data_IF_708847907980
#
_entry.id   IF_708847907980
#
_cell.length_a   1.000
_cell.length_b   1.000
_cell.length_c   1.000
_cell.angle_alpha   90.00
_cell.angle_beta   90.00
_cell.angle_gamma   90.00
#
_symmetry.space_group_name_H-M   'P 1'
#
loop_
_entity.id
_entity.type
_entity.pdbx_description
1 polymer ?
#
# COMPACT_ATOMS: atom_id res chain seq x y z
N UNK A 1 -6.77 -21.23 12.98
CA UNK A 1 -4.92 -21.08 12.67
C UNK A 1 -4.22 -21.21 11.47
N UNK A 2 -4.57 -21.95 12.06
CA UNK A 2 -3.23 -23.13 10.80
C UNK A 2 -3.58 -22.97 9.37
N UNK A 3 -4.65 -23.30 8.88
CA UNK A 3 -5.01 -22.79 7.83
C UNK A 3 -4.40 -21.39 7.07
N UNK A 4 -5.21 -20.38 7.66
CA UNK A 4 -4.55 -19.24 8.02
C UNK A 4 -3.33 -18.66 7.30
N UNK A 5 -2.36 -19.35 8.32
CA UNK A 5 -0.91 -19.65 8.55
C UNK A 5 -0.32 -20.18 6.91
N UNK A 6 -1.03 -20.80 6.64
CA UNK A 6 -0.86 -22.02 5.63
C UNK A 6 -0.59 -21.54 4.58
N UNK A 7 -2.09 -20.88 4.08
CA UNK A 7 -2.07 -19.68 2.81
C UNK A 7 -1.77 -18.65 2.94
N UNK A 8 -1.41 -17.98 4.05
CA UNK A 8 -0.46 -16.85 3.81
C UNK A 8 1.40 -16.94 3.69
N UNK A 9 1.80 -18.37 3.92
CA UNK A 9 3.23 -18.71 3.77
C UNK A 9 3.12 -18.99 2.24
N UNK A 10 2.05 -19.56 1.83
CA UNK A 10 1.96 -20.16 0.20
C UNK A 10 1.72 -18.73 -0.21
N UNK A 11 1.42 -17.99 -0.30
CA UNK A 11 1.02 -16.46 -1.23
C UNK A 11 2.30 -16.03 -1.02
N UNK A 12 2.81 -15.74 0.23
CA UNK A 12 4.37 -15.08 0.44
C UNK A 12 5.55 -16.26 -0.59
N UNK A 13 5.41 -16.95 -0.31
CA UNK A 13 6.40 -18.12 -1.16
C UNK A 13 6.40 -17.76 -2.85
N UNK A 14 5.08 -17.98 -2.87
CA UNK A 14 4.61 -17.79 -4.76
C UNK A 14 4.70 -15.89 -5.02
N UNK A 15 4.85 -15.22 -3.74
CA UNK A 15 4.66 -13.94 -4.76
C UNK A 15 6.58 -13.61 -4.77
N UNK A 16 7.48 -13.95 -3.65
CA UNK A 16 8.89 -14.24 -3.82
C UNK A 16 9.20 -14.74 -5.08
N UNK A 17 8.85 -15.53 -5.51
CA UNK A 17 8.84 -16.17 -6.80
C UNK A 17 8.78 -15.54 -8.25
N UNK A 18 7.85 -14.93 -8.17
CA UNK A 18 7.26 -13.85 -9.27
C UNK A 18 8.73 -12.70 -9.80
N UNK A 19 9.20 -12.50 -10.87
CA UNK A 19 10.06 -11.79 -11.22
C UNK A 19 9.81 -10.01 -11.13
N UNK A 20 8.53 -9.91 -11.36
CA UNK A 20 7.60 -8.61 -11.71
C UNK A 20 8.38 -7.58 -9.70
N UNK A 21 7.91 -8.67 -9.05
CA UNK A 21 8.75 -7.99 -7.66
C UNK A 21 10.11 -7.85 -7.32
N UNK A 22 11.01 -8.73 -8.25
CA UNK A 22 12.50 -8.13 -8.00
C UNK A 22 12.57 -7.22 -9.28
N UNK A 23 12.10 -7.16 -10.41
CA UNK A 23 12.44 -5.36 -11.05
C UNK A 23 11.83 -4.54 -10.73
N UNK A 24 10.73 -4.55 -10.26
CA UNK A 24 10.08 -3.18 -9.06
C UNK A 24 11.26 -2.53 -8.17
N UNK A 25 11.96 -4.19 -7.22
CA UNK A 25 12.46 -3.95 -6.28
C UNK A 25 14.02 -3.65 -7.09
N UNK A 26 14.58 -3.88 -8.21
CA UNK A 26 15.51 -3.05 -8.66
C UNK A 26 15.64 -1.87 -8.90
N UNK A 27 14.03 -1.27 -9.73
CA UNK A 27 14.30 0.18 -10.16
C UNK A 27 13.71 0.78 -8.99
N UNK A 28 13.77 0.46 -7.56
CA UNK A 28 13.57 1.03 -6.27
C UNK A 28 14.81 1.30 -6.01
N UNK A 29 15.91 0.15 -6.24
CA UNK A 29 17.23 0.79 -5.62
C UNK A 29 17.87 1.44 -6.35
N UNK A 30 17.87 1.72 -8.00
CA UNK A 30 18.06 2.53 -8.44
C UNK A 30 17.96 3.78 -8.86
N UNK A 31 16.89 4.08 -8.01
CA UNK A 31 16.38 5.76 -7.66
C UNK A 31 16.96 5.82 -6.80
N UNK A 32 16.49 5.15 -5.43
CA UNK A 32 17.25 4.95 -4.20
C UNK A 32 18.67 5.66 -4.43
N UNK A 33 19.65 5.11 -4.93
CA UNK A 33 20.85 5.40 -5.19
C UNK A 33 21.34 6.54 -5.91
N UNK A 34 20.15 6.74 -7.14
CA UNK A 34 20.56 7.53 -7.83
C UNK A 34 19.85 9.33 -7.11
N UNK A 35 19.10 8.89 -6.38
CA UNK A 35 18.44 10.01 -5.46
C UNK A 35 20.42 10.93 -4.83
N UNK A 36 21.04 10.39 -4.96
CA UNK A 36 22.62 11.54 -4.53
C UNK A 36 23.13 12.02 -5.38
N UNK A 37 22.27 12.16 -6.99
CA UNK A 37 22.98 12.83 -8.19
C UNK A 37 22.04 14.20 -7.80
N UNK A 38 20.26 13.74 -7.62
CA UNK A 38 19.88 14.71 -7.29
C UNK A 38 20.20 15.93 -6.25
N UNK A 39 20.69 15.22 -5.32
CA UNK A 39 21.36 15.84 -3.96
C UNK A 39 22.12 16.94 -4.16
N UNK A 40 23.66 16.07 -4.92
CA UNK A 40 24.52 16.99 -6.01
C UNK A 40 24.09 18.45 -6.53
N UNK A 41 22.70 18.21 -6.89
CA UNK A 41 22.41 19.66 -7.85
C UNK A 41 22.01 20.75 -7.36
N UNK A 42 22.26 20.35 -5.79
CA UNK A 42 21.34 21.52 -4.94
C UNK A 42 22.51 22.15 -3.82
N UNK A 43 22.38 23.06 -3.39
CA UNK A 43 23.77 23.60 -2.29
C UNK A 43 23.22 23.78 -1.29
N UNK A 44 23.55 22.90 -0.50
CA UNK A 44 22.98 23.15 1.16
C UNK A 44 21.93 22.26 1.58
N UNK A 45 21.24 21.28 0.99
CA UNK A 45 20.28 20.40 1.28
C UNK A 45 19.97 19.34 0.84
N UNK A 46 21.04 19.01 0.55
CA UNK A 46 21.28 17.25 -0.17
C UNK A 46 20.69 16.15 0.32
N UNK A 47 20.95 16.18 1.47
CA UNK A 47 20.02 15.52 2.74
C UNK A 47 18.61 15.28 2.55
N UNK A 48 18.29 16.50 2.78
CA UNK A 48 16.88 16.53 2.65
C UNK A 48 15.91 16.04 0.97
N UNK A 49 17.00 16.14 0.26
CA UNK A 49 16.17 16.22 -1.03
C UNK A 49 16.72 14.66 -1.18
N UNK A 50 17.64 13.62 -0.48
CA UNK A 50 18.16 12.09 -0.92
C UNK A 50 16.75 11.63 0.19
N UNK A 51 16.27 12.38 1.36
CA UNK A 51 15.57 11.87 2.30
C UNK A 51 13.72 11.96 1.41
N UNK A 52 14.10 12.71 0.82
CA UNK A 52 12.18 13.09 0.35
C UNK A 52 12.10 12.24 -1.11
N UNK A 53 12.65 12.42 -1.84
CA UNK A 53 13.04 11.46 -3.16
C UNK A 53 13.07 9.77 -2.70
N UNK A 54 13.77 9.53 -1.87
CA UNK A 54 13.79 7.96 -1.51
C UNK A 54 12.51 7.89 -0.43
N UNK A 55 11.93 8.45 0.24
CA UNK A 55 10.15 8.17 0.82
C UNK A 55 9.66 7.72 -0.21
N UNK A 56 9.60 8.83 -1.61
CA UNK A 56 8.51 8.95 -2.50
C UNK A 56 8.96 7.27 -3.57
N UNK A 57 9.91 7.45 -3.59
CA UNK A 57 10.97 5.78 -4.32
C UNK A 57 9.56 4.91 -3.54
N UNK A 58 10.37 5.22 -2.13
CA UNK A 58 9.93 3.65 -1.30
C UNK A 58 8.34 3.68 -1.22
N UNK A 59 7.27 4.67 -1.18
CA UNK A 59 6.30 4.82 -1.70
C UNK A 59 5.32 4.61 -2.74
N UNK A 60 6.01 4.90 -3.68
CA UNK A 60 5.24 4.99 -5.16
C UNK A 60 5.99 3.35 -5.40
N UNK A 61 6.93 2.13 -5.46
CA UNK A 61 7.18 0.98 -5.67
C UNK A 61 6.64 0.23 -4.80
N UNK A 62 6.39 0.70 -3.27
CA UNK A 62 5.32 -0.30 -2.60
C UNK A 62 4.19 -0.10 -3.38
N UNK A 63 3.32 0.53 -3.17
CA UNK A 63 2.29 0.65 -3.88
C UNK A 63 1.93 -0.34 -5.62
N UNK A 64 3.09 0.08 -6.55
CA UNK A 64 2.92 -0.80 -7.51
C UNK A 64 2.94 -2.16 -7.28
N UNK A 65 4.04 -2.65 -5.93
CA UNK A 65 4.00 -3.82 -5.52
C UNK A 65 2.50 -4.46 -5.24
N UNK A 66 2.22 -3.56 -4.15
CA UNK A 66 0.74 -4.09 -3.77
C UNK A 66 -0.36 -4.27 -4.86
N UNK A 67 -0.44 -3.31 -5.54
CA UNK A 67 -1.16 -3.50 -6.45
C UNK A 67 -1.13 -4.39 -7.43
N UNK A 68 0.16 -4.70 -8.08
CA UNK A 68 0.66 -5.69 -9.08
C UNK A 68 0.01 -7.32 -8.49
N UNK A 69 0.90 -7.29 -7.05
CA UNK A 69 0.45 -8.44 -6.54
C UNK A 69 -0.95 -9.05 -6.15
N UNK A 70 -1.55 -8.44 -6.03
CA UNK A 70 -3.19 -8.69 -5.73
C UNK A 70 -3.81 -9.09 -6.85
N UNK A 71 -3.61 -8.52 -7.81
CA UNK A 71 -4.07 -9.03 -9.16
C UNK A 71 -3.55 -10.53 -9.38
N UNK A 72 -2.31 -10.57 -9.52
CA UNK A 72 -1.48 -11.65 -9.96
C UNK A 72 -2.00 -13.02 -8.99
N UNK A 73 -1.73 -12.88 -8.00
CA UNK A 73 -2.25 -13.95 -6.81
C UNK A 73 -3.61 -13.93 -6.17
N UNK A 74 -4.59 -13.09 -6.29
CA UNK A 74 -6.23 -13.38 -6.76
C UNK A 74 -6.88 -13.72 -7.98
N UNK A 75 -6.42 -13.43 -8.52
CA UNK A 75 -6.66 -13.44 -9.95
C UNK A 75 -6.63 -14.92 -10.72
N UNK A 76 -5.65 -15.00 -10.72
CA UNK A 76 -5.10 -16.60 -11.21
C UNK A 76 -5.64 -17.72 -10.54
N UNK A 77 -5.73 -17.66 -9.41
CA UNK A 77 -6.74 -18.86 -8.37
C UNK A 77 -8.46 -18.78 -8.65
N UNK A 78 -8.50 -17.33 -8.81
CA UNK A 78 -10.35 -17.39 -9.41
C UNK A 78 -10.50 -17.85 -11.43
N UNK A 79 -9.20 -17.57 -12.09
CA UNK A 79 -9.43 -17.84 -13.50
C UNK A 79 -8.93 -19.84 -13.34
N UNK A 80 -8.25 -20.04 -12.66
CA UNK A 80 -7.90 -21.42 -12.87
C UNK A 80 -8.53 -22.08 -12.39
N UNK A 81 -9.95 -22.10 -11.62
CA UNK A 81 -10.54 -23.19 -10.66
C UNK A 81 -10.07 -23.94 -9.75
N UNK A 82 -8.51 -23.47 -9.40
CA UNK A 82 -7.40 -24.25 -8.61
C UNK A 82 -8.27 -23.96 -7.21
N UNK A 83 -9.56 -23.11 -6.89
CA UNK A 83 -10.08 -22.52 -5.96
C UNK A 83 -10.50 -23.74 -5.66
N UNK A 84 -11.02 -24.56 -6.22
CA UNK A 84 -11.86 -25.88 -6.35
C UNK A 84 -11.17 -27.08 -5.24
N UNK A 85 -9.52 -27.34 -6.00
CA UNK A 85 -8.86 -28.49 -4.97
C UNK A 85 -8.51 -27.79 -3.78
N UNK A 86 -8.63 -25.93 -3.40
CA UNK A 86 -8.17 -25.58 -1.88
C UNK A 86 -9.53 -25.97 -1.31
N UNK A 87 -10.44 -25.87 -1.62
CA UNK A 87 -11.94 -25.17 -1.27
C UNK A 87 -12.57 -27.37 -0.67
N UNK A 88 -12.00 -28.49 -1.51
CA UNK A 88 -11.98 -29.25 -1.57
C UNK A 88 -11.45 -30.15 0.10
N UNK A 89 -10.18 -29.55 0.71
CA UNK A 89 -10.10 -29.24 2.16
C UNK A 89 -11.17 -28.45 2.85
N UNK A 90 -11.54 -28.60 4.20
CA UNK A 90 -12.28 -27.86 4.90
C UNK A 90 -11.90 -26.92 5.45
N UNK A 91 -11.91 -25.59 4.49
CA UNK A 91 -11.01 -24.06 4.72
C UNK A 91 -12.24 -23.13 4.51
N UNK A 92 -12.68 -22.82 5.46
CA UNK A 92 -13.77 -21.50 5.08
C UNK A 92 -13.67 -20.34 4.33
N UNK A 93 -14.47 -19.85 3.35
CA UNK A 93 -14.05 -18.96 2.13
C UNK A 93 -13.47 -17.48 3.06
N UNK A 94 -13.85 -17.36 4.44
CA UNK A 94 -13.14 -15.72 4.64
C UNK A 94 -11.40 -16.13 5.20
N UNK A 95 -11.49 -17.27 5.42
CA UNK A 95 -9.95 -18.03 6.00
C UNK A 95 -9.02 -18.20 4.95
N UNK A 96 -9.49 -17.97 3.48
CA UNK A 96 -8.54 -18.32 2.19
C UNK A 96 -9.03 -16.48 2.30
N UNK A 97 -9.43 -16.01 2.31
CA UNK A 97 -9.22 -14.28 1.96
C UNK A 97 -8.38 -13.64 2.95
N UNK A 98 -8.25 -13.96 4.35
CA UNK A 98 -7.53 -13.31 5.05
C UNK A 98 -6.19 -14.07 4.78
N UNK A 99 -5.96 -14.97 4.67
CA UNK A 99 -4.82 -15.76 4.18
C UNK A 99 -3.89 -15.14 3.66
N UNK A 100 -4.79 -15.00 1.70
CA UNK A 100 -4.48 -14.56 1.04
C UNK A 100 -4.15 -13.07 1.30
N UNK A 101 -4.53 -12.23 1.72
CA UNK A 101 -4.64 -10.27 2.58
C UNK A 101 -3.15 -10.62 2.98
N UNK A 102 -3.50 -11.33 4.33
CA UNK A 102 -1.71 -11.75 5.11
C UNK A 102 -0.58 -11.90 4.24
N UNK A 103 -0.60 -13.21 3.46
CA UNK A 103 0.54 -13.07 2.75
C UNK A 103 0.93 -12.04 1.48
N UNK A 104 -0.27 -11.23 1.26
CA UNK A 104 0.25 -10.25 0.56
C UNK A 104 1.33 -8.88 1.37
N UNK A 105 0.14 -8.69 2.63
CA UNK A 105 0.80 -7.60 3.55
C UNK A 105 2.64 -8.03 4.01
N UNK A 106 2.61 -9.35 4.15
CA UNK A 106 3.79 -9.68 4.36
C UNK A 106 4.85 -9.27 3.06
N UNK A 107 4.67 -9.51 1.96
CA UNK A 107 5.05 -9.54 0.65
C UNK A 107 5.45 -8.12 0.74
N UNK A 108 4.45 -7.26 0.43
CA UNK A 108 4.69 -5.60 1.04
C UNK A 108 5.79 -5.18 2.04
N UNK A 109 4.97 -5.56 2.98
CA UNK A 109 6.17 -5.53 4.23
C UNK A 109 7.59 -5.86 4.03
N UNK A 110 7.63 -6.75 3.43
CA UNK A 110 9.87 -7.18 3.54
C UNK A 110 9.97 -6.39 2.19
N UNK A 111 9.21 -6.17 1.36
CA UNK A 111 10.14 -4.96 0.38
C UNK A 111 10.01 -3.49 0.99
N UNK A 112 9.24 -3.04 1.57
CA UNK A 112 9.17 -1.97 1.84
C UNK A 112 10.57 -1.82 3.15
N UNK A 113 10.55 -2.70 4.23
CA UNK A 113 11.28 -2.33 4.94
C UNK A 113 13.08 -2.67 4.51
N UNK A 114 13.62 -3.41 3.41
CA UNK A 114 14.64 -3.74 2.27
C UNK A 114 14.86 -2.43 1.64
N UNK A 115 13.96 -1.90 1.24
CA UNK A 115 13.83 -0.27 0.67
C UNK A 115 13.95 0.74 1.48
N UNK A 116 13.58 0.86 2.90
CA UNK A 116 13.67 1.83 4.39
C UNK A 116 15.11 1.27 4.18
N UNK A 117 15.85 0.38 4.94
CA UNK A 117 16.87 -0.16 5.26
C UNK A 117 17.98 0.53 4.41
N UNK A 118 17.80 0.36 2.89
CA UNK A 118 18.64 0.91 2.61
C UNK A 118 18.56 2.68 1.95
N UNK A 119 17.55 3.11 2.14
CA UNK A 119 17.52 4.70 2.28
C UNK A 119 18.32 4.95 3.27
N UNK A 120 17.90 4.50 4.59
CA UNK A 120 19.01 4.63 5.94
C UNK A 120 19.86 4.52 5.56
N UNK A 121 20.67 3.51 4.80
CA UNK A 121 22.08 3.30 4.60
C UNK A 121 22.79 4.21 4.06
N UNK A 122 21.95 4.96 2.98
CA UNK A 122 22.25 5.90 1.94
C UNK A 122 22.18 7.07 2.48
N UNK A 123 21.29 7.58 3.67
CA UNK A 123 21.42 8.79 4.51
C UNK A 123 22.47 8.33 5.53
N UNK A 124 22.45 7.69 5.80
CA UNK A 124 24.04 7.40 6.80
C UNK A 124 24.83 7.44 6.40
N UNK A 125 25.45 7.18 5.29
CA UNK A 125 26.72 7.42 4.62
C UNK A 125 27.01 8.70 4.37
N UNK A 126 25.84 9.23 3.63
CA UNK A 126 25.68 11.01 3.99
C UNK A 126 26.04 12.08 5.24
N UNK A 127 25.00 11.54 5.98
CA UNK A 127 25.14 12.47 7.04
C UNK A 127 26.14 12.28 8.27
N UNK A 128 26.68 10.72 8.58
CA UNK A 128 27.46 9.40 9.24
C UNK A 128 26.05 9.51 10.68
N UNK A 129 25.18 9.95 10.59
CA UNK A 129 24.11 10.04 11.46
C UNK A 129 23.12 8.81 11.47
N UNK A 130 22.34 8.31 12.21
CA UNK A 130 21.07 7.23 11.92
C UNK A 130 20.08 7.90 12.16
N UNK A 131 19.61 7.95 11.01
CA UNK A 131 18.11 8.72 11.53
C UNK A 131 17.13 7.54 11.54
N UNK A 132 16.78 7.82 12.57
CA UNK A 132 15.44 6.90 13.20
C UNK A 132 13.90 7.17 12.72
N UNK A 133 14.08 8.47 12.47
CA UNK A 133 12.26 9.16 11.58
C UNK A 133 12.27 8.47 10.40
N UNK A 134 13.32 7.96 9.39
CA UNK A 134 13.18 7.30 8.44
C UNK A 134 12.68 5.81 8.49
N UNK A 135 12.56 4.96 9.55
CA UNK A 135 11.46 3.66 10.11
C UNK A 135 10.57 4.27 10.28
N UNK A 136 10.55 5.19 11.10
CA UNK A 136 8.91 5.61 11.65
C UNK A 136 8.23 5.93 10.33
N UNK A 137 8.58 6.57 9.30
CA UNK A 137 7.99 6.80 8.01
C UNK A 137 7.69 5.94 6.97
N UNK A 138 8.95 4.87 7.04
CA UNK A 138 8.40 3.23 6.65
C UNK A 138 6.84 2.63 7.32
N UNK A 139 7.07 2.76 8.14
CA UNK A 139 6.14 2.23 9.25
C UNK A 139 4.95 2.72 9.00
N UNK A 140 4.83 4.21 8.61
CA UNK A 140 3.42 4.91 8.31
C UNK A 140 3.07 4.14 7.41
N UNK A 141 4.10 4.53 6.28
CA UNK A 141 3.49 3.97 4.34
C UNK A 141 3.61 2.38 4.63
N UNK A 142 3.84 1.27 5.90
CA UNK A 142 3.29 -0.03 5.64
C UNK A 142 1.66 0.20 5.83
N UNK A 143 1.42 0.39 7.00
CA UNK A 143 0.06 0.95 7.08
C UNK A 143 -0.36 1.31 5.70
N UNK A 144 -0.47 2.40 5.75
CA UNK A 144 -1.18 2.74 4.17
C UNK A 144 -0.94 1.77 2.91
N UNK A 145 0.09 0.77 2.60
CA UNK A 145 -0.01 0.15 1.86
C UNK A 145 -0.90 -1.08 2.32
N UNK A 146 -0.96 -1.59 3.70
CA UNK A 146 -2.00 -2.72 4.21
C UNK A 146 -3.33 -2.30 3.69
N UNK A 147 -3.64 -0.94 4.03
CA UNK A 147 -4.97 -0.66 3.72
C UNK A 147 -5.28 -0.42 2.45
N UNK A 148 -4.12 0.18 1.30
CA UNK A 148 -3.87 -0.16 -0.16
C UNK A 148 -4.74 -1.60 -0.06
N UNK A 149 -3.84 -2.87 0.12
CA UNK A 149 -3.71 -4.11 -0.06
C UNK A 149 -5.22 -4.73 0.35
N UNK A 150 -6.07 -4.18 1.09
CA UNK A 150 -7.53 -4.63 1.86
C UNK A 150 -8.27 -4.03 0.37
N UNK A 151 -8.25 -2.57 0.06
CA UNK A 151 -8.92 -2.47 -1.45
C UNK A 151 -8.57 -3.27 -2.49
N UNK A 152 -7.48 -3.47 -2.93
CA UNK A 152 -7.04 -4.21 -3.82
C UNK A 152 -7.52 -5.87 -3.74
N UNK A 153 -7.53 -6.43 -2.44
CA UNK A 153 -8.47 -7.87 -2.03
C UNK A 153 -10.07 -7.84 -2.81
N UNK A 154 -10.63 -6.64 -1.93
CA UNK A 154 -11.87 -6.08 -2.39
C UNK A 154 -12.19 -6.17 -3.80
N UNK A 155 -11.77 -5.45 -4.76
CA UNK A 155 -11.42 -5.34 -5.86
C UNK A 155 -11.37 -6.64 -6.63
N UNK A 156 -10.34 -7.61 -6.43
CA UNK A 156 -9.81 -8.47 -7.17
C UNK A 156 -11.05 -9.86 -6.88
N UNK A 157 -11.59 -9.69 -6.32
CA UNK A 157 -12.89 -10.08 -5.12
C UNK A 157 -14.30 -9.43 -6.72
N UNK A 158 -14.81 -8.51 -6.68
CA UNK A 158 -15.63 -7.80 -7.30
C UNK A 158 -15.97 -8.08 -8.83
N UNK A 159 -14.42 -7.35 -9.48
CA UNK A 159 -13.95 -7.31 -10.95
C UNK A 159 -13.22 -8.21 -11.01
N UNK A 160 -12.94 -7.62 -12.94
CA UNK A 160 -11.87 -8.33 -13.57
C UNK A 160 -10.14 -7.93 -13.05
N UNK A 161 -9.53 -8.84 -13.32
CA UNK A 161 -7.75 -8.49 -13.36
C UNK A 161 -7.40 -7.19 -13.18
N UNK A 162 -7.66 -6.27 -14.51
CA UNK A 162 -7.39 -4.95 -15.51
C UNK A 162 -8.18 -4.09 -14.35
N UNK A 163 -9.14 -4.05 -14.14
CA UNK A 163 -10.59 -3.66 -13.78
C UNK A 163 -10.05 -3.17 -12.30
N UNK A 164 -9.55 -4.01 -11.65
CA UNK A 164 -9.69 -4.80 -10.33
C UNK A 164 -8.15 -3.65 -10.20
N UNK A 165 -7.07 -3.39 -10.66
CA UNK A 165 -5.84 -2.69 -10.43
C UNK A 165 -6.07 -1.48 -10.70
N UNK A 166 -6.46 -1.24 -11.95
CA UNK A 166 -7.25 0.38 -12.28
C UNK A 166 -7.86 0.91 -10.98
N UNK A 167 -8.65 0.07 -10.36
CA UNK A 167 -9.58 0.74 -9.17
C UNK A 167 -8.55 1.38 -8.06
N UNK A 168 -7.79 -0.17 -7.69
CA UNK A 168 -6.76 0.50 -6.77
C UNK A 168 -5.93 1.32 -6.90
N UNK A 169 -5.55 1.12 -7.90
CA UNK A 169 -4.81 3.01 -8.38
C UNK A 169 -5.55 3.79 -8.43
N UNK A 170 -6.67 4.21 -8.53
CA UNK A 170 -7.77 4.84 -8.49
C UNK A 170 -7.82 5.76 -6.75
N UNK A 171 -8.08 4.19 -6.12
CA UNK A 171 -8.22 5.02 -4.58
C UNK A 171 -7.09 4.99 -3.71
N UNK A 172 -5.30 5.16 -4.46
CA UNK A 172 -4.39 5.21 -4.17
C UNK A 172 -4.00 6.80 -4.28
N UNK A 173 -4.30 7.14 -5.98
CA UNK A 173 -4.32 8.35 -6.20
C UNK A 173 -5.30 9.59 -5.28
N UNK A 174 -6.51 9.07 -5.44
CA UNK A 174 -7.76 10.20 -4.94
C UNK A 174 -7.75 10.02 -3.65
N UNK A 175 -6.96 9.10 -2.45
CA UNK A 175 -6.74 9.16 -1.23
C UNK A 175 -5.45 9.72 -1.02
N UNK A 176 -4.58 10.10 -1.64
CA UNK A 176 -3.64 11.15 -1.35
C UNK A 176 -3.96 12.52 -1.69
N UNK A 177 -5.06 12.68 -2.96
CA UNK A 177 -5.25 13.88 -2.80
C UNK A 177 -6.75 14.81 -2.39
N UNK A 178 -6.73 13.77 -1.08
CA UNK A 178 -8.25 13.92 0.10
C UNK A 178 -8.68 15.42 0.38
N UNK A 179 -7.13 15.84 0.97
CA UNK A 179 -7.27 17.74 1.46
C UNK A 179 -7.89 18.65 0.01
N UNK A 180 -6.93 18.35 -0.99
CA UNK A 180 -6.54 18.94 -2.36
C UNK A 180 -8.33 19.00 -2.82
N UNK A 181 -9.16 17.87 -2.98
CA UNK A 181 -10.61 17.03 -3.19
C UNK A 181 -11.44 18.29 -2.29
N UNK A 182 -11.18 18.43 -0.85
CA UNK A 182 -12.14 18.96 -0.25
C UNK A 182 -12.14 20.36 -0.45
N UNK A 183 -11.27 20.99 -0.54
CA UNK A 183 -10.77 22.17 -0.74
C UNK A 183 -11.28 22.80 -2.46
N UNK A 184 -11.28 21.89 -3.39
CA UNK A 184 -11.76 21.91 -4.65
C UNK A 184 -13.59 21.77 -4.44
N UNK A 185 -13.73 21.26 -3.67
CA UNK A 185 -15.23 21.47 -3.20
C UNK A 185 -16.02 22.96 -3.12
N UNK A 186 -15.15 23.42 -2.55
CA UNK A 186 -15.34 24.83 -1.99
C UNK A 186 -15.40 25.81 -2.96
N UNK A 187 -14.46 25.35 -4.31
CA UNK A 187 -14.36 26.50 -5.26
C UNK A 187 -15.41 26.25 -6.20
N UNK A 188 -15.56 24.67 -6.29
CA UNK A 188 -16.52 24.36 -7.19
C UNK A 188 -17.87 25.24 -8.02
N UNK A 189 -18.44 26.05 -8.63
CA UNK A 189 -19.76 26.64 -8.77
C UNK A 189 -20.96 25.49 -8.98
N UNK A 190 -20.63 24.21 -9.71
CA UNK A 190 -21.63 23.29 -9.87
C UNK A 190 -22.03 22.48 -8.77
N UNK A 191 -23.42 22.38 -8.62
CA UNK A 191 -24.17 21.29 -7.75
C UNK A 191 -23.44 19.68 -7.79
N UNK A 192 -23.51 19.34 -9.05
CA UNK A 192 -23.13 18.40 -9.70
C UNK A 192 -21.97 17.74 -9.23
N UNK A 193 -20.95 19.02 -9.70
CA UNK A 193 -19.24 18.41 -9.37
C UNK A 193 -19.12 18.66 -8.12
N UNK A 194 -19.58 19.35 -7.41
CA UNK A 194 -19.87 19.25 -5.66
C UNK A 194 -20.26 17.76 -4.82
N UNK A 195 -21.21 17.45 -5.59
CA UNK A 195 -21.98 16.24 -5.17
C UNK A 195 -21.01 14.91 -5.12
N UNK A 196 -20.22 14.88 -6.26
CA UNK A 196 -19.58 13.37 -7.21
C UNK A 196 -18.58 13.74 -5.86
N UNK A 197 -17.25 14.91 -5.93
CA UNK A 197 -16.20 14.74 -5.58
C UNK A 197 -16.87 14.66 -3.73
N UNK A 198 -17.52 14.94 -3.08
CA UNK A 198 -17.54 15.02 -1.88
C UNK A 198 -18.13 13.18 -1.47
N UNK A 199 -18.98 12.87 -2.64
CA UNK A 199 -18.99 11.39 -2.57
C UNK A 199 -17.83 10.74 -2.56
N UNK A 200 -16.73 11.05 -3.56
CA UNK A 200 -15.19 10.44 -3.65
C UNK A 200 -14.69 10.25 -2.57
N UNK A 201 -14.92 11.75 -2.19
CA UNK A 201 -13.99 12.06 -0.38
C UNK A 201 -14.38 11.39 1.11
N UNK A 202 -15.94 11.08 0.68
CA UNK A 202 -16.59 10.30 2.22
C UNK A 202 -16.22 8.67 1.48
N UNK A 203 -16.18 8.38 0.55
CA UNK A 203 -16.19 6.92 -0.08
C UNK A 203 -14.72 6.07 0.18
N UNK A 204 -13.91 7.02 -0.33
CA UNK A 204 -12.74 6.48 -0.84
C UNK A 204 -11.80 7.18 0.63
N UNK A 205 -10.91 5.85 1.60
CA UNK A 205 -9.98 6.22 2.61
C UNK A 205 -8.85 7.46 2.11
N UNK A 206 -8.53 8.48 3.07
CA UNK A 206 -8.07 9.55 2.90
C UNK A 206 -6.63 9.08 3.36
N UNK A 207 -5.59 8.46 2.33
CA UNK A 207 -3.97 7.97 2.67
C UNK A 207 -3.15 9.12 3.12
N UNK A 208 -3.76 10.21 2.85
CA UNK A 208 -2.69 11.31 3.46
C UNK A 208 -2.43 11.52 4.99
N UNK A 209 -3.54 10.85 5.85
CA UNK A 209 -2.91 10.54 7.11
C UNK A 209 -1.80 9.72 7.30
N UNK A 210 -1.15 9.18 6.51
CA UNK A 210 -0.61 8.26 6.57
C UNK A 210 1.03 8.98 5.86
N UNK A 211 0.87 9.91 5.50
CA UNK A 211 1.95 10.78 5.30
C UNK A 211 2.42 11.64 5.85
N UNK A 212 3.74 11.25 6.50
CA UNK A 212 4.46 12.03 7.11
C UNK A 212 6.20 12.43 7.27
N UNK A 213 5.81 12.45 5.05
CA UNK A 213 7.02 12.60 4.67
C UNK A 213 7.99 13.57 4.86
N UNK A 214 7.28 15.25 5.19
CA UNK A 214 7.00 16.62 5.14
C UNK A 214 8.11 16.50 7.13
N UNK A 215 7.03 16.07 7.51
CA UNK A 215 7.42 16.12 9.12
C UNK A 215 8.73 14.91 8.99
N UNK A 216 9.41 13.79 8.91
CA UNK A 216 10.81 13.28 8.98
C UNK A 216 11.70 13.98 7.80
N UNK A 217 11.36 14.37 7.17
CA UNK A 217 12.48 15.12 6.04
C UNK A 217 12.67 16.52 6.46
N UNK A 218 12.01 17.22 7.36
CA UNK A 218 12.18 18.57 7.95
C UNK A 218 12.10 19.03 9.17
N UNK A 219 12.42 17.21 10.01
CA UNK A 219 13.08 17.06 11.47
C UNK A 219 11.95 17.66 11.98
N UNK A 220 10.49 17.71 11.61
CA UNK A 220 9.28 18.24 12.11
C UNK A 220 8.56 17.57 13.55
N UNK A 221 8.20 18.27 14.94
CA UNK A 221 7.84 17.16 16.12
C UNK A 221 6.13 16.78 15.10
N UNK A 222 6.00 15.31 15.90
CA UNK A 222 4.83 14.58 15.14
C UNK A 222 4.21 14.28 16.24
N UNK A 223 2.97 14.76 16.34
CA UNK A 223 1.76 14.75 17.42
C UNK A 223 1.52 13.07 17.79
N UNK A 224 2.17 12.47 18.80
CA UNK A 224 1.90 11.27 18.75
C UNK A 224 0.03 10.59 18.90
N UNK A 225 -0.59 11.49 18.83
CA UNK A 225 -2.15 11.94 18.75
C UNK A 225 -2.08 11.63 17.16
N UNK A 226 -1.81 12.07 16.27
CA UNK A 226 -2.34 11.80 14.94
C UNK A 226 -1.81 10.52 14.69
N UNK A 227 -0.32 9.91 15.04
CA UNK A 227 -0.25 9.00 15.05
C UNK A 227 -0.94 7.25 15.32
N UNK A 228 -1.64 8.27 16.60
CA UNK A 228 -3.10 7.05 16.96
C UNK A 228 -4.06 6.91 16.29
N UNK A 229 -4.70 7.85 15.80
CA UNK A 229 -5.39 8.18 15.17
C UNK A 229 -5.23 7.67 13.77
N UNK A 230 -4.15 7.64 12.72
CA UNK A 230 -3.74 7.12 11.56
C UNK A 230 -3.92 5.28 11.94
N UNK A 231 -3.23 4.84 13.35
CA UNK A 231 -3.11 3.26 13.21
C UNK A 231 -4.58 2.74 13.52
N UNK A 232 -5.68 3.85 14.19
CA UNK A 232 -7.33 3.22 14.95
C UNK A 232 -7.66 3.57 13.30
N UNK A 233 -7.70 4.28 12.55
CA UNK A 233 -8.31 4.37 11.35
C UNK A 233 -7.93 2.82 10.21
N UNK A 234 -6.47 3.46 9.92
CA UNK A 234 -6.35 1.98 8.97
C UNK A 234 -6.78 0.31 9.58
N UNK A 235 -7.20 0.29 11.23
CA UNK A 235 -7.39 -0.91 11.65
C UNK A 235 -8.90 -1.22 11.22
N UNK A 236 -9.73 0.05 11.19
CA UNK A 236 -11.07 -0.03 11.40
C UNK A 236 -11.44 0.02 9.56
N UNK A 237 -10.74 0.55 8.83
CA UNK A 237 -10.79 0.44 6.98
C UNK A 237 -10.50 -0.86 7.04
N UNK A 238 -9.52 -1.31 7.02
CA UNK A 238 -8.81 -2.50 7.26
C UNK A 238 -10.33 -3.96 7.24
N UNK A 239 -10.18 -3.68 8.40
CA UNK A 239 -11.43 -4.96 8.97
C UNK A 239 -12.57 -4.57 8.27
N UNK A 240 -13.40 -3.75 8.01
CA UNK A 240 -14.30 -2.95 6.82
C UNK A 240 -14.25 -3.58 5.34
N UNK A 241 -13.30 -3.07 4.75
CA UNK A 241 -13.09 -3.45 3.30
C UNK A 241 -13.13 -4.87 3.32
N UNK A 242 -11.93 -5.68 4.44
CA UNK A 242 -12.28 -7.17 4.42
C UNK A 242 -13.73 -7.66 4.73
N UNK A 243 -14.11 -7.56 5.91
CA UNK A 243 -15.50 -8.25 6.36
C UNK A 243 -16.52 -7.84 4.40
N UNK A 244 -16.67 -6.51 3.51
CA UNK A 244 -16.87 -6.49 2.27
C UNK A 244 -16.81 -7.36 1.49
N UNK A 245 -15.32 -7.56 1.39
CA UNK A 245 -14.79 -8.67 0.23
C UNK A 245 -15.18 -10.01 0.78
N UNK A 246 -15.17 -10.80 2.18
CA UNK A 246 -15.87 -11.44 2.67
C UNK A 246 -17.25 -11.80 2.13
N UNK A 247 -18.41 -10.56 2.35
CA UNK A 247 -19.64 -11.05 1.91
C UNK A 247 -19.71 -11.32 0.60
N UNK A 248 -19.46 -10.31 -0.22
CA UNK A 248 -19.33 -10.42 -1.88
C UNK A 248 -18.21 -11.76 -2.30
N UNK A 249 -17.87 -12.39 -1.40
CA UNK A 249 -16.75 -13.75 -1.78
C UNK A 249 -17.93 -14.87 -1.40
N UNK A 250 -18.47 -14.70 -0.29
CA UNK A 250 -19.93 -15.80 -0.01
C UNK A 250 -20.92 -15.73 -0.88
N UNK A 251 -21.23 -14.71 -1.58
CA UNK A 251 -22.16 -14.49 -2.56
C UNK A 251 -21.99 -14.94 -4.16
N UNK A 252 -20.75 -15.20 -4.53
CA UNK A 252 -19.98 -15.94 -5.65
C UNK A 252 -20.34 -17.46 -5.86
N UNK A 253 -21.18 -17.40 -6.22
CA UNK A 253 -21.06 -19.12 -6.69
C UNK A 253 -20.50 -19.36 -7.80
N UNK A 254 -19.36 -20.31 -7.17
CA UNK A 254 -18.52 -21.02 -8.14
C UNK A 254 -19.25 -22.08 -8.35
N UNK A 255 -20.27 -22.02 -9.78
CA UNK A 255 -20.80 -23.24 -10.23
C UNK A 255 -19.69 -22.58 -11.93
#
# INVERSE_FOLDING_TARGET
MRAIVAIAANTFREAIRDRILYLFLGFAVVLLVGSKLFGMLTVGDETRIIKDLGLVAIQFFSMLIAVMMSLLLISREVDSRTVFNILAKPVRRWQFLLGKYLGLVAVVAVNLTLMTLLLVVVVWVYQHELDFMLFFAGAMTMLEMAVLAAFATLFAVLTRPILGSLMTLAVFVVGHMSEDLWLLTRQLPGAFARAVIATAYYLLPNLERFDFHTEVVHDLPIPAAAVVWACVYALVIIVLVLYLANLRFRRKDLM
#
